data_IF_394226248016
#
_entry.id   IF_394226248016
#
_cell.length_a   1.000
_cell.length_b   1.000
_cell.length_c   1.000
_cell.angle_alpha   90.00
_cell.angle_beta   90.00
_cell.angle_gamma   90.00
#
_symmetry.space_group_name_H-M   'P 1'
#
loop_
_entity.id
_entity.type
_entity.pdbx_description
1 polymer ?
#
# COMPACT_ATOMS: atom_id res chain seq x y z
N UNK A 1 -18.29 30.95 24.93
CA UNK A 1 -17.29 29.96 24.30
C UNK A 1 -16.09 30.10 24.04
N UNK A 2 -15.40 29.70 25.06
CA UNK A 2 -13.52 30.93 24.93
C UNK A 2 -12.57 29.30 23.89
N UNK A 3 -12.51 29.92 22.73
CA UNK A 3 -11.46 29.04 21.83
C UNK A 3 -10.53 28.76 22.85
N UNK A 4 -10.57 27.66 22.73
CA UNK A 4 -8.70 27.35 23.35
C UNK A 4 -7.88 27.31 22.43
N UNK A 5 -6.63 27.99 22.77
CA UNK A 5 -6.12 28.57 22.16
C UNK A 5 -5.03 27.40 21.01
N UNK A 6 -4.84 27.73 19.79
CA UNK A 6 -3.93 27.01 19.20
C UNK A 6 -2.71 26.51 19.71
N UNK A 7 -1.77 27.12 20.44
CA UNK A 7 -1.04 26.47 20.47
C UNK A 7 -1.14 25.57 21.72
N UNK A 8 -2.26 26.00 22.57
CA UNK A 8 -2.80 24.73 23.86
C UNK A 8 -2.95 23.78 22.75
N UNK A 9 -3.78 23.56 22.14
CA UNK A 9 -4.13 22.40 21.24
C UNK A 9 -2.82 21.72 21.12
N UNK A 10 -1.60 22.48 20.07
CA UNK A 10 -0.78 21.92 19.62
C UNK A 10 0.32 20.93 20.86
N UNK A 11 0.69 21.87 21.81
CA UNK A 11 1.06 21.84 23.26
C UNK A 11 0.92 20.50 23.67
N UNK A 12 -0.72 20.33 24.32
CA UNK A 12 -1.83 19.33 24.02
C UNK A 12 -1.36 17.55 23.21
N UNK A 13 -1.32 17.86 21.97
CA UNK A 13 -1.27 16.85 20.89
C UNK A 13 0.16 16.37 21.26
N UNK A 14 1.32 16.97 21.36
CA UNK A 14 2.66 17.12 21.12
C UNK A 14 3.16 16.09 22.85
N UNK A 15 2.09 16.44 24.11
CA UNK A 15 2.39 16.16 24.93
C UNK A 15 1.48 14.44 24.97
N UNK A 16 0.49 14.06 24.93
CA UNK A 16 -0.33 12.97 23.88
C UNK A 16 0.87 11.62 22.99
N UNK A 17 1.16 12.64 22.17
CA UNK A 17 2.25 12.04 21.25
C UNK A 17 3.69 10.83 21.87
N UNK A 18 4.07 12.33 22.74
CA UNK A 18 5.24 11.66 23.57
C UNK A 18 4.80 10.56 24.60
N UNK A 19 3.46 10.95 25.55
CA UNK A 19 3.13 10.06 26.49
C UNK A 19 3.02 8.59 25.53
N UNK A 20 2.37 8.42 24.92
CA UNK A 20 1.79 7.22 23.81
C UNK A 20 3.63 6.30 23.53
N UNK A 21 4.15 7.36 22.76
CA UNK A 21 5.57 6.86 22.41
C UNK A 21 6.77 6.22 23.33
N UNK A 22 6.42 7.25 24.74
CA UNK A 22 7.27 6.72 26.20
C UNK A 22 6.20 5.88 26.69
N UNK A 23 4.93 5.39 26.51
CA UNK A 23 4.74 4.28 27.04
C UNK A 23 4.77 2.92 26.20
N UNK A 24 4.76 3.18 24.78
CA UNK A 24 4.50 2.18 24.19
C UNK A 24 6.58 1.53 24.07
N UNK A 25 7.20 2.45 24.07
CA UNK A 25 8.95 2.30 24.20
C UNK A 25 9.12 1.42 25.55
N UNK A 26 8.28 2.21 26.70
CA UNK A 26 8.47 1.26 27.74
C UNK A 26 8.16 -0.21 28.05
N UNK A 27 6.26 -0.44 27.35
CA UNK A 27 6.31 -1.67 26.62
C UNK A 27 7.26 -2.55 26.23
N UNK A 28 7.82 -1.91 25.14
CA UNK A 28 8.51 -2.70 23.96
C UNK A 28 9.68 -3.24 25.10
N UNK A 29 10.94 -2.23 25.79
CA UNK A 29 11.73 -2.65 26.35
C UNK A 29 11.52 -3.25 27.77
N UNK A 30 10.05 -3.70 28.04
CA UNK A 30 9.86 -3.99 29.55
C UNK A 30 10.11 -5.49 28.95
N UNK A 31 11.06 -6.00 29.95
CA UNK A 31 11.14 -7.81 29.98
C UNK A 31 12.43 -7.73 28.66
N UNK A 32 12.78 -7.34 28.16
CA UNK A 32 13.89 -7.25 27.61
C UNK A 32 15.19 -8.05 28.23
N UNK A 33 16.05 -8.85 28.10
CA UNK A 33 17.47 -9.46 28.53
C UNK A 33 18.08 -8.39 27.34
N UNK A 34 18.66 -7.45 28.33
CA UNK A 34 19.60 -6.53 27.96
C UNK A 34 20.91 -6.89 26.95
N UNK A 35 21.36 -8.02 27.92
CA UNK A 35 22.31 -8.63 27.75
C UNK A 35 22.51 -9.96 26.40
N UNK A 36 20.97 -10.52 26.11
CA UNK A 36 20.64 -11.11 25.02
C UNK A 36 21.05 -10.40 24.15
N UNK A 37 19.75 -9.33 23.92
CA UNK A 37 20.08 -8.24 22.98
C UNK A 37 21.68 -8.09 21.99
N UNK A 38 22.29 -7.64 23.14
CA UNK A 38 23.66 -7.05 22.85
C UNK A 38 24.74 -8.40 22.25
N UNK A 39 24.32 -9.25 22.37
CA UNK A 39 24.88 -10.48 22.42
C UNK A 39 24.30 -11.14 20.84
N UNK A 40 23.31 -11.08 20.66
CA UNK A 40 22.39 -11.48 19.22
C UNK A 40 23.03 -10.20 18.09
N UNK A 41 23.03 -9.25 18.51
CA UNK A 41 24.11 -8.15 17.86
C UNK A 41 25.05 -8.12 17.54
N UNK A 42 26.26 -8.11 18.35
CA UNK A 42 27.44 -8.66 18.38
C UNK A 42 27.73 -10.23 17.32
N UNK A 43 27.15 -11.18 18.00
CA UNK A 43 27.16 -12.61 16.84
C UNK A 43 26.67 -12.67 14.99
N UNK A 44 25.78 -11.05 15.13
CA UNK A 44 24.74 -11.04 13.87
C UNK A 44 25.76 -11.02 12.74
N UNK A 45 25.08 -11.97 11.44
CA UNK A 45 25.96 -12.01 10.29
C UNK A 45 25.91 -10.60 9.59
N UNK A 46 27.15 -10.07 9.35
CA UNK A 46 26.97 -9.30 8.02
C UNK A 46 26.51 -9.19 7.18
N UNK A 47 27.07 -10.71 6.24
CA UNK A 47 26.46 -11.02 5.08
C UNK A 47 24.88 -11.04 4.92
N UNK A 48 24.27 -11.91 5.80
CA UNK A 48 22.96 -11.92 5.81
C UNK A 48 22.22 -10.75 5.90
N UNK A 49 22.31 -9.52 6.85
CA UNK A 49 22.22 -8.53 6.92
C UNK A 49 22.61 -7.22 5.58
N UNK A 50 23.76 -7.57 5.03
CA UNK A 50 23.92 -7.00 3.70
C UNK A 50 22.34 -7.97 2.47
N UNK A 51 22.56 -9.32 2.58
CA UNK A 51 21.67 -9.63 1.62
C UNK A 51 20.66 -9.28 1.63
N UNK A 52 20.21 -9.24 3.04
CA UNK A 52 18.31 -9.19 3.28
C UNK A 52 18.06 -7.37 2.90
N UNK A 53 19.13 -6.42 2.98
CA UNK A 53 18.79 -4.89 2.45
C UNK A 53 19.32 -5.15 0.74
N UNK A 54 19.90 -5.83 0.59
CA UNK A 54 20.38 -5.84 -1.40
C UNK A 54 18.88 -6.22 -1.96
N UNK A 55 18.03 -7.37 -1.42
CA UNK A 55 16.38 -7.91 -1.69
C UNK A 55 15.60 -6.66 -1.15
N UNK A 56 15.57 -5.56 -0.14
CA UNK A 56 15.01 -4.56 -0.26
C UNK A 56 15.51 -3.33 -1.26
N UNK A 57 16.03 -3.35 -1.48
CA UNK A 57 16.40 -2.45 -2.66
C UNK A 57 15.92 -2.65 -4.49
N UNK A 58 15.77 -4.37 -4.31
CA UNK A 58 15.14 -4.48 -5.74
C UNK A 58 13.99 -4.72 -5.10
N UNK A 59 13.15 -4.79 -4.46
CA UNK A 59 11.65 -4.69 -3.99
C UNK A 59 11.58 -3.00 -4.38
N UNK A 60 12.04 -2.00 -3.86
CA UNK A 60 11.68 -1.12 -4.22
C UNK A 60 12.15 -0.44 -5.71
N UNK A 61 12.98 -1.40 -6.66
CA UNK A 61 13.39 -1.21 -7.97
C UNK A 61 11.97 -1.83 -8.80
N UNK A 62 11.69 -3.14 -8.34
CA UNK A 62 10.13 -3.66 -8.84
C UNK A 62 8.88 -2.85 -8.72
N UNK A 63 9.11 -2.11 -7.14
CA UNK A 63 7.62 -1.17 -7.48
C UNK A 63 7.54 -0.18 -8.34
N UNK A 64 8.80 0.59 -8.54
CA UNK A 64 9.10 1.15 -9.84
C UNK A 64 8.79 0.80 -10.78
N UNK A 65 9.41 -0.15 -11.44
CA UNK A 65 8.47 -0.98 -12.91
C UNK A 65 7.59 -1.42 -12.85
N UNK A 66 6.80 -1.96 -11.54
CA UNK A 66 5.08 -2.07 -11.46
C UNK A 66 4.57 -0.65 -11.61
N UNK A 67 4.69 -0.05 -10.95
CA UNK A 67 4.04 1.83 -11.03
C UNK A 67 4.40 1.91 -12.47
N UNK A 68 4.81 1.99 -13.02
CA UNK A 68 5.09 2.62 -14.33
C UNK A 68 4.14 1.53 -15.29
N UNK A 69 4.41 0.45 -15.40
CA UNK A 69 3.55 -0.66 -15.92
C UNK A 69 1.79 0.29 -15.75
N UNK A 70 1.28 0.62 -14.39
CA UNK A 70 0.09 0.57 -13.87
C UNK A 70 -0.20 1.99 -14.35
N UNK A 71 0.92 2.99 -14.64
CA UNK A 71 0.43 4.08 -15.52
C UNK A 71 0.84 4.06 -16.94
N UNK A 72 0.17 2.57 -17.42
CA UNK A 72 0.22 2.73 -18.98
C UNK A 72 1.91 2.35 -19.70
N UNK A 73 3.06 2.71 -18.93
CA UNK A 73 4.48 2.47 -19.59
C UNK A 73 4.61 3.46 -20.30
N UNK A 74 3.92 4.91 -19.98
CA UNK A 74 4.05 6.02 -21.00
C UNK A 74 5.44 6.03 -21.14
N UNK A 75 5.41 6.35 -22.52
CA UNK A 75 7.36 6.68 -23.07
C UNK A 75 7.50 7.97 -22.18
N UNK A 76 6.96 8.80 -21.82
CA UNK A 76 7.21 10.23 -20.96
C UNK A 76 7.73 10.17 -19.69
N UNK A 77 6.99 8.42 -19.18
CA UNK A 77 8.12 8.20 -17.63
C UNK A 77 9.01 7.51 -18.24
N UNK A 78 10.54 8.09 -17.41
CA UNK A 78 11.60 7.08 -17.30
C UNK A 78 11.27 6.04 -16.60
N UNK A 79 12.27 5.57 -16.40
CA UNK A 79 12.22 3.96 -15.41
C UNK A 79 12.44 4.74 -14.02
N UNK A 80 13.45 5.59 -14.21
CA UNK A 80 14.55 6.34 -12.78
C UNK A 80 13.49 7.11 -12.13
N UNK A 81 12.78 8.07 -13.29
CA UNK A 81 11.62 8.74 -12.53
C UNK A 81 10.38 7.81 -11.99
N UNK A 82 10.39 7.00 -12.13
CA UNK A 82 9.11 5.74 -12.04
C UNK A 82 9.64 5.46 -10.54
N UNK A 83 10.73 4.52 -10.40
CA UNK A 83 11.31 4.59 -9.32
C UNK A 83 11.73 5.78 -8.04
N UNK A 84 11.84 6.40 -8.52
CA UNK A 84 12.40 7.90 -7.68
C UNK A 84 11.06 8.33 -7.02
N UNK A 85 10.18 8.85 -7.91
CA UNK A 85 8.69 8.64 -7.35
C UNK A 85 8.61 7.62 -6.03
N UNK A 86 8.19 6.36 -6.41
CA UNK A 86 8.26 5.52 -5.44
C UNK A 86 8.88 5.67 -4.10
N UNK A 87 10.12 5.73 -4.25
CA UNK A 87 11.06 5.75 -3.41
C UNK A 87 10.89 6.88 -2.63
N UNK A 88 10.69 8.20 -2.70
CA UNK A 88 10.45 9.72 -2.37
C UNK A 88 9.39 9.24 -1.54
N UNK A 89 8.04 8.59 -2.21
CA UNK A 89 7.07 8.43 -1.11
C UNK A 89 6.80 8.01 -0.56
N UNK A 90 8.26 6.36 -0.57
CA UNK A 90 8.33 5.77 1.02
C UNK A 90 8.79 6.72 1.97
N UNK A 91 9.96 7.42 1.41
CA UNK A 91 10.70 8.28 2.25
C UNK A 91 9.81 9.34 3.40
N UNK A 92 9.16 9.99 2.08
CA UNK A 92 8.03 10.85 2.99
C UNK A 92 6.86 10.03 3.89
N UNK A 93 6.57 8.85 3.76
CA UNK A 93 5.77 8.24 4.34
C UNK A 93 6.20 7.92 6.50
N UNK A 94 7.36 7.54 6.24
CA UNK A 94 8.20 7.10 7.03
C UNK A 94 8.71 8.27 7.85
N UNK A 95 8.42 9.46 7.31
CA UNK A 95 8.62 10.44 8.47
C UNK A 95 7.01 11.48 8.40
N UNK A 96 6.37 11.21 8.15
CA UNK A 96 4.77 11.77 7.59
C UNK A 96 3.23 11.02 7.91
N UNK A 97 2.76 11.00 9.08
CA UNK A 97 1.98 10.08 9.25
C UNK A 97 0.58 10.26 7.88
N UNK A 98 -0.33 9.38 7.73
CA UNK A 98 -1.13 9.15 7.00
C UNK A 98 -1.12 9.04 5.60
N UNK A 99 0.01 8.32 5.23
CA UNK A 99 0.71 7.73 4.07
C UNK A 99 0.91 9.13 2.86
N UNK A 100 0.74 10.30 3.12
CA UNK A 100 0.82 11.84 2.39
C UNK A 100 1.73 11.80 1.41
N UNK A 101 3.10 10.82 1.68
CA UNK A 101 3.99 10.60 0.70
C UNK A 101 3.24 10.32 -0.79
N UNK A 102 2.44 9.19 -0.69
CA UNK A 102 1.88 8.62 -1.74
C UNK A 102 0.93 9.51 -2.37
N UNK A 103 0.00 10.93 -1.87
CA UNK A 103 -0.65 12.17 -2.18
C UNK A 103 0.24 12.87 -2.82
N UNK A 104 1.47 12.86 -2.39
CA UNK A 104 2.19 13.64 -2.82
C UNK A 104 2.89 13.48 -4.38
N UNK A 105 3.28 12.07 -4.63
CA UNK A 105 3.37 10.94 -5.63
C UNK A 105 2.77 11.11 -6.88
N UNK A 106 1.44 10.53 -6.31
CA UNK A 106 0.22 10.88 -6.92
C UNK A 106 0.14 12.51 -7.92
N UNK A 107 0.28 13.42 -7.10
CA UNK A 107 -0.08 14.65 -7.73
C UNK A 107 1.18 15.54 -8.24
N UNK A 108 2.57 14.64 -8.35
CA UNK A 108 3.76 14.98 -8.50
C UNK A 108 3.65 14.19 -10.21
N UNK A 109 2.91 12.89 -10.14
CA UNK A 109 2.75 12.11 -11.49
C UNK A 109 1.46 12.92 -12.50
N UNK A 110 0.47 13.26 -11.93
CA UNK A 110 -0.57 14.01 -12.53
C UNK A 110 -0.03 14.98 -13.43
N UNK A 111 0.74 15.90 -12.68
CA UNK A 111 1.47 16.99 -13.63
C UNK A 111 2.49 16.43 -14.76
N UNK A 112 3.30 15.60 -14.37
CA UNK A 112 4.28 15.13 -14.95
C UNK A 112 3.73 14.54 -16.30
N UNK A 113 2.68 13.47 -16.44
CA UNK A 113 2.01 13.19 -17.24
C UNK A 113 0.77 13.81 -17.70
N UNK A 114 0.81 15.08 -17.21
CA UNK A 114 -0.64 15.80 -18.00
C UNK A 114 -2.14 14.93 -17.86
N UNK A 115 -2.12 14.14 -16.82
CA UNK A 115 -2.84 13.71 -16.17
C UNK A 115 -3.77 13.79 -15.45
N UNK A 116 -5.18 13.42 -14.69
CA UNK A 116 -6.36 13.74 -14.05
C UNK A 116 -5.33 13.32 -12.84
N UNK A 117 -5.06 14.11 -11.29
CA UNK A 117 -4.82 13.93 -10.11
C UNK A 117 -5.87 12.75 -9.81
N UNK A 118 -7.49 12.36 -10.15
CA UNK A 118 -8.37 11.57 -9.57
C UNK A 118 -7.78 10.19 -10.52
N UNK A 119 -7.43 10.38 -11.41
CA UNK A 119 -7.22 9.18 -12.44
C UNK A 119 -5.87 8.38 -11.96
N UNK A 120 -4.51 9.22 -11.72
CA UNK A 120 -3.80 8.54 -10.84
C UNK A 120 -3.93 8.00 -9.54
N UNK A 121 -4.58 8.82 -8.64
CA UNK A 121 -5.27 8.12 -7.55
C UNK A 121 -6.26 7.26 -7.10
N UNK A 122 -6.58 7.19 -8.41
CA UNK A 122 -7.56 5.41 -9.03
C UNK A 122 -6.70 4.83 -9.31
N UNK A 123 -5.41 4.38 -9.29
CA UNK A 123 -4.35 3.52 -10.07
C UNK A 123 -3.61 3.55 -8.72
N UNK A 124 -3.77 4.29 -7.98
CA UNK A 124 -2.80 3.98 -7.29
C UNK A 124 -3.61 2.96 -5.73
N UNK A 125 -4.77 3.49 -5.46
CA UNK A 125 -6.09 2.51 -5.05
C UNK A 125 -5.86 1.36 -5.28
N UNK A 126 -5.70 0.77 -6.73
CA UNK A 126 -6.06 -0.56 -7.24
C UNK A 126 -4.42 -1.06 -6.71
N UNK A 127 -3.50 -0.32 -6.77
CA UNK A 127 -1.91 -0.73 -6.76
C UNK A 127 -2.32 -1.18 -5.32
N UNK A 128 -3.30 -0.60 -4.08
CA UNK A 128 -3.14 -1.01 -2.64
C UNK A 128 -4.51 -1.78 -3.04
N UNK A 129 -5.14 -2.35 -3.42
CA UNK A 129 -6.01 -3.26 -3.42
C UNK A 129 -5.34 -4.59 -3.84
N UNK A 130 -4.72 -4.58 -5.04
CA UNK A 130 -3.74 -5.48 -5.30
C UNK A 130 -2.63 -6.16 -4.34
N UNK A 131 -1.94 -5.35 -3.67
CA UNK A 131 -0.86 -5.89 -2.50
C UNK A 131 -1.96 -5.93 -1.52
N UNK A 132 -3.38 -5.41 -1.40
CA UNK A 132 -4.09 -5.47 0.05
C UNK A 132 -4.65 -7.26 -0.41
N UNK A 133 -5.03 -8.18 -1.60
CA UNK A 133 -5.37 -9.78 -2.08
C UNK A 133 -3.94 -9.92 -1.65
N UNK A 134 -2.92 -9.82 -2.14
CA UNK A 134 -1.56 -10.68 -1.90
C UNK A 134 -1.30 -11.07 -0.73
N UNK A 135 -1.43 -9.87 0.73
CA UNK A 135 -1.46 -9.84 1.89
C UNK A 135 -2.25 -11.03 2.89
N UNK A 136 -3.84 -11.27 1.94
CA UNK A 136 -4.83 -11.95 2.52
C UNK A 136 -4.12 -12.87 1.75
N UNK A 137 -4.14 -13.53 0.95
CA UNK A 137 -3.49 -14.34 0.58
C UNK A 137 -1.98 -15.20 1.32
N UNK A 138 -1.41 -14.75 1.40
CA UNK A 138 -0.70 -14.97 2.49
C UNK A 138 -1.35 -15.48 3.75
N UNK A 139 -2.12 -14.17 4.45
CA UNK A 139 -2.72 -14.88 5.49
C UNK A 139 -3.59 -16.07 5.48
N UNK A 140 -4.50 -16.44 4.63
CA UNK A 140 -5.18 -18.03 4.36
C UNK A 140 -3.92 -19.04 4.76
N UNK A 141 -2.83 -18.73 4.37
CA UNK A 141 -2.11 -19.67 4.23
C UNK A 141 -1.29 -19.84 5.82
N UNK A 142 -0.66 -18.75 5.99
CA UNK A 142 0.43 -19.05 7.06
C UNK A 142 -0.59 -19.29 8.55
N UNK A 143 -1.81 -18.93 8.87
CA UNK A 143 -2.63 -18.32 9.80
C UNK A 143 -2.87 -19.93 9.73
N UNK A 144 -3.59 -20.93 9.27
CA UNK A 144 -3.98 -22.18 9.52
C UNK A 144 -2.95 -22.95 9.40
N UNK A 145 -1.40 -22.80 9.69
CA UNK A 145 -0.30 -23.42 9.49
C UNK A 145 0.00 -23.16 11.09
N UNK A 146 -0.16 -21.75 11.94
CA UNK A 146 0.31 -21.26 13.01
C UNK A 146 -0.55 -21.68 14.35
N UNK A 147 -2.06 -22.05 13.85
CA UNK A 147 -2.99 -22.93 14.66
C UNK A 147 -3.16 -23.79 14.42
N UNK A 148 -2.32 -24.57 13.64
CA UNK A 148 -2.60 -25.87 13.99
C UNK A 148 -2.51 -26.68 15.12
N UNK A 149 -2.21 -25.88 16.02
CA UNK A 149 -2.14 -26.52 17.51
C UNK A 149 -3.41 -26.40 18.52
N UNK A 150 -4.14 -25.19 17.66
CA UNK A 150 -5.06 -24.66 18.30
C UNK A 150 -6.23 -24.64 17.96
N UNK A 151 -7.66 -24.51 18.32
CA UNK A 151 -8.83 -23.77 17.94
C UNK A 151 -8.88 -23.17 16.98
N UNK A 152 -8.90 -23.25 15.38
CA UNK A 152 -8.63 -22.04 14.72
C UNK A 152 -9.71 -21.40 14.77
N UNK A 153 -10.04 -20.42 15.13
CA UNK A 153 -11.13 -19.49 15.07
C UNK A 153 -11.86 -19.16 13.71
N UNK A 154 -13.07 -20.02 13.79
CA UNK A 154 -13.97 -20.02 12.49
C UNK A 154 -14.26 -18.60 12.38
N UNK A 155 -14.28 -17.52 13.25
CA UNK A 155 -14.80 -16.53 13.06
C UNK A 155 -13.85 -15.71 12.22
N UNK A 156 -12.46 -15.73 12.51
CA UNK A 156 -10.89 -15.30 11.64
C UNK A 156 -11.10 -15.92 10.47
N UNK A 157 -11.43 -17.34 10.22
CA UNK A 157 -11.40 -17.41 8.82
C UNK A 157 -12.49 -17.27 7.77
N UNK A 158 -13.63 -17.09 7.87
CA UNK A 158 -15.05 -16.41 7.62
C UNK A 158 -14.61 -15.23 7.62
N UNK A 159 -13.59 -14.56 7.94
CA UNK A 159 -13.26 -12.69 8.35
C UNK A 159 -12.29 -12.32 6.76
N UNK A 160 -11.22 -13.58 6.83
CA UNK A 160 -10.14 -13.58 5.70
C UNK A 160 -10.54 -13.84 4.41
N UNK A 161 -11.59 -14.77 4.83
CA UNK A 161 -12.58 -15.28 3.31
C UNK A 161 -13.33 -14.34 2.54
N UNK A 162 -14.17 -13.88 3.69
CA UNK A 162 -14.97 -12.76 3.38
C UNK A 162 -14.77 -11.66 2.36
N UNK A 163 -13.62 -10.90 3.38
CA UNK A 163 -12.57 -9.67 3.04
C UNK A 163 -11.55 -10.15 1.87
N UNK A 164 -11.37 -11.75 1.35
CA UNK A 164 -9.88 -11.77 0.25
C UNK A 164 -11.30 -11.93 -1.09
N UNK A 165 -12.74 -12.20 -0.90
CA UNK A 165 -13.33 -12.15 -1.93
C UNK A 165 -14.39 -10.62 -2.16
N UNK A 166 -14.29 -10.02 -1.05
CA UNK A 166 -14.64 -8.41 -1.69
C UNK A 166 -13.51 -7.84 -2.15
N UNK A 167 -12.23 -8.25 -1.91
CA UNK A 167 -11.20 -7.50 -2.68
C UNK A 167 -11.01 -7.59 -4.09
N UNK A 168 -11.50 -9.59 -4.33
CA UNK A 168 -11.28 -9.85 -5.68
C UNK A 168 -12.47 -9.00 -6.44
N UNK A 169 -13.64 -9.38 -5.70
CA UNK A 169 -14.68 -8.81 -6.83
C UNK A 169 -14.76 -7.36 -6.72
N UNK A 170 -14.03 -6.39 -6.34
CA UNK A 170 -13.66 -5.05 -6.37
C UNK A 170 -12.43 -5.00 -7.90
N UNK A 171 -11.45 -5.92 -7.69
CA UNK A 171 -10.31 -5.90 -8.73
C UNK A 171 -11.08 -6.57 -10.22
N UNK A 172 -12.30 -7.36 -9.72
CA UNK A 172 -13.04 -7.94 -11.39
C UNK A 172 -13.87 -6.59 -11.70
N UNK A 173 -14.47 -6.34 -10.77
CA UNK A 173 -15.45 -5.03 -11.66
C UNK A 173 -14.00 -3.86 -12.07
N UNK A 174 -13.20 -3.44 -11.62
CA UNK A 174 -12.47 -2.69 -12.06
C UNK A 174 -11.71 -3.16 -13.45
N UNK A 175 -11.55 -4.32 -13.69
CA UNK A 175 -11.02 -4.97 -15.26
C UNK A 175 -12.68 -5.00 -16.24
N UNK A 176 -13.74 -5.02 -15.65
CA UNK A 176 -15.01 -5.19 -16.60
C UNK A 176 -15.06 -4.03 -16.99
N UNK A 177 -15.41 -3.69 -18.66
CA UNK A 177 -15.17 -2.55 -19.29
C UNK A 177 -17.36 -1.67 -19.51
N UNK A 178 -18.11 -2.82 -18.69
CA UNK A 178 -19.51 -2.55 -18.27
C UNK A 178 -19.81 -1.74 -17.10
N UNK A 179 -18.28 -2.04 -16.16
CA UNK A 179 -18.64 -1.38 -14.97
C UNK A 179 -18.60 0.02 -14.70
N UNK A 180 -18.12 0.70 -15.83
CA UNK A 180 -18.37 2.58 -15.87
C UNK A 180 -19.64 2.65 -16.37
N UNK A 181 -20.04 1.95 -17.54
CA UNK A 181 -21.36 2.64 -17.92
C UNK A 181 -22.59 2.04 -16.58
N UNK A 182 -22.50 1.10 -16.25
CA UNK A 182 -23.39 0.33 -14.71
C UNK A 182 -23.40 1.45 -13.57
N UNK A 183 -22.06 2.36 -13.02
CA UNK A 183 -22.19 2.69 -12.34
C UNK A 183 -22.77 4.02 -12.17
N UNK A 184 -22.61 4.72 -14.06
CA UNK A 184 -23.19 6.01 -14.40
C UNK A 184 -24.65 5.60 -14.43
N UNK A 185 -24.98 4.62 -14.76
CA UNK A 185 -26.60 4.46 -14.97
C UNK A 185 -27.33 4.65 -13.63
N UNK A 186 -26.27 3.79 -12.56
CA UNK A 186 -27.18 3.69 -11.01
C UNK A 186 -26.77 5.47 -10.55
N UNK A 187 -25.87 5.95 -10.88
CA UNK A 187 -25.70 7.26 -10.48
C UNK A 187 -26.39 8.51 -11.11
N UNK A 188 -27.21 8.43 -12.41
CA UNK A 188 -27.88 9.36 -12.82
C UNK A 188 -29.45 8.56 -12.71
N UNK A 189 -29.97 7.37 -12.27
CA UNK A 189 -31.21 7.39 -11.62
C UNK A 189 -31.26 7.58 -10.16
N UNK A 190 -30.54 7.81 -9.16
CA UNK A 190 -30.85 7.94 -8.17
C UNK A 190 -30.31 9.56 -7.85
N UNK A 191 -29.00 10.52 -8.86
CA UNK A 191 -28.64 11.12 -7.57
C UNK A 191 -29.39 12.57 -8.73
N UNK A 192 -30.36 14.09 -8.04
CA UNK A 192 -30.23 15.17 -8.41
C UNK A 192 -29.58 15.49 -9.54
N UNK A 193 -30.79 15.80 -10.11
CA UNK A 193 -30.32 16.78 -11.70
C UNK A 193 -28.93 17.71 -11.38
N UNK A 194 -28.94 18.23 -9.80
CA UNK A 194 -28.05 18.92 -9.57
C UNK A 194 -26.44 18.66 -9.61
N UNK A 195 -26.21 17.40 -9.29
CA UNK A 195 -25.12 17.00 -8.35
C UNK A 195 -24.62 15.34 -9.95
N UNK A 196 -25.40 15.27 -11.06
CA UNK A 196 -25.27 14.40 -11.79
C UNK A 196 -24.03 14.97 -12.74
N UNK A 197 -23.63 15.62 -12.98
CA UNK A 197 -22.67 16.62 -13.70
C UNK A 197 -21.33 16.33 -13.16
N UNK A 198 -21.19 16.52 -11.79
CA UNK A 198 -19.76 16.97 -11.07
C UNK A 198 -19.88 15.05 -11.13
N UNK A 199 -20.54 14.40 -10.38
CA UNK A 199 -20.05 13.28 -10.14
C UNK A 199 -19.89 12.56 -11.79
N UNK A 200 -20.60 12.14 -12.25
CA UNK A 200 -20.18 12.08 -14.13
C UNK A 200 -18.60 12.59 -14.40
N UNK A 201 -18.55 13.62 -14.18
CA UNK A 201 -16.98 13.98 -14.34
C UNK A 201 -15.85 13.10 -13.65
N UNK A 202 -16.22 13.09 -12.17
CA UNK A 202 -15.36 12.03 -11.29
C UNK A 202 -15.45 10.76 -12.21
N UNK A 203 -16.61 9.97 -12.58
CA UNK A 203 -16.90 8.92 -12.44
C UNK A 203 -15.72 8.74 -13.62
N UNK A 204 -15.78 9.35 -14.71
CA UNK A 204 -15.13 9.50 -15.86
C UNK A 204 -13.45 9.75 -15.56
N UNK A 205 -12.98 10.41 -14.92
CA UNK A 205 -12.15 10.71 -14.30
C UNK A 205 -11.24 9.46 -13.79
N UNK A 206 -11.88 8.52 -12.93
CA UNK A 206 -11.33 7.28 -12.61
C UNK A 206 -11.25 6.67 -13.60
N UNK A 207 -12.44 6.32 -14.12
CA UNK A 207 -12.53 5.32 -15.09
C UNK A 207 -11.00 5.51 -16.29
N UNK A 208 -10.93 6.28 -16.81
CA UNK A 208 -9.77 7.09 -17.35
C UNK A 208 -8.67 6.23 -17.03
N UNK A 209 -8.29 6.82 -15.35
CA UNK A 209 -6.81 6.12 -14.48
C UNK A 209 -6.84 5.03 -14.91
N UNK A 210 -8.06 4.23 -14.96
CA UNK A 210 -8.30 2.52 -14.36
C UNK A 210 -8.17 1.77 -15.99
N UNK A 211 -8.34 2.20 -17.26
CA UNK A 211 -8.36 1.73 -18.73
C UNK A 211 -7.51 1.08 -19.13
N UNK A 212 -5.93 1.15 -18.20
CA UNK A 212 -4.72 0.42 -17.83
C UNK A 212 -5.14 -1.09 -17.69
N UNK A 213 -5.54 -1.16 -16.48
CA UNK A 213 -6.17 -2.34 -16.00
C UNK A 213 -7.42 -3.24 -16.59
N UNK A 214 -7.78 -2.74 -17.55
CA UNK A 214 -8.57 -3.67 -19.08
C UNK A 214 -7.54 -4.62 -19.84
N UNK A 215 -6.45 -4.20 -19.92
CA UNK A 215 -5.28 -4.47 -20.90
C UNK A 215 -4.75 -6.03 -19.97
N UNK A 216 -5.01 -7.48 -20.97
CA UNK A 216 -4.65 -8.58 -19.81
C UNK A 216 -3.11 -8.81 -19.78
N UNK A 217 -2.24 -8.34 -20.84
CA UNK A 217 -1.03 -7.87 -20.44
C UNK A 217 -0.47 -7.16 -19.82
N UNK A 218 -0.99 -6.27 -19.43
CA UNK A 218 -0.78 -4.76 -18.14
C UNK A 218 -1.25 -5.61 -17.19
N UNK A 219 -2.15 -6.65 -16.74
CA UNK A 219 -2.55 -7.33 -15.28
C UNK A 219 -1.42 -8.42 -15.31
N UNK A 220 -1.11 -9.01 -16.48
CA UNK A 220 0.15 -10.37 -16.66
C UNK A 220 1.18 -9.58 -15.76
N UNK A 221 1.46 -8.02 -16.45
CA UNK A 221 2.81 -7.64 -15.97
C UNK A 221 2.88 -6.95 -14.63
N UNK A 222 1.96 -6.49 -14.05
CA UNK A 222 1.74 -5.79 -13.01
C UNK A 222 1.29 -7.14 -11.80
N UNK A 223 0.83 -8.64 -12.24
CA UNK A 223 1.41 -9.48 -11.21
C UNK A 223 2.49 -10.12 -11.09
N UNK A 224 3.21 -10.07 -12.32
CA UNK A 224 4.88 -10.40 -12.38
C UNK A 224 5.63 -9.43 -11.34
N UNK A 225 5.50 -8.40 -11.38
CA UNK A 225 6.24 -7.09 -10.76
C UNK A 225 5.61 -7.60 -9.08
N UNK A 226 4.33 -7.75 -9.12
CA UNK A 226 3.65 -7.91 -7.33
C UNK A 226 4.54 -8.94 -6.90
N UNK A 227 4.60 -10.07 -7.66
CA UNK A 227 5.27 -11.74 -7.48
C UNK A 227 7.09 -10.88 -7.25
N UNK A 228 6.97 -10.56 -7.86
CA UNK A 228 8.70 -10.40 -7.39
C UNK A 228 8.74 -9.05 -6.28
N UNK A 229 7.86 -7.90 -5.92
CA UNK A 229 7.89 -7.08 -4.78
C UNK A 229 8.02 -8.33 -3.65
N UNK A 230 6.86 -9.27 -3.41
CA UNK A 230 6.22 -9.62 -2.37
C UNK A 230 7.65 -11.35 -2.06
N UNK A 231 8.05 -11.84 -3.25
CA UNK A 231 9.98 -12.75 -3.26
C UNK A 231 10.78 -11.53 -2.69
N UNK A 232 11.08 -10.54 -3.11
CA UNK A 232 11.96 -9.88 -2.64
C UNK A 232 12.08 -9.29 -1.21
N UNK A 233 10.37 -9.09 -0.76
CA UNK A 233 10.64 -8.74 1.00
C UNK A 233 10.99 -10.24 1.78
N UNK A 234 10.13 -11.57 0.95
CA UNK A 234 10.23 -12.38 1.91
C UNK A 234 11.68 -12.50 2.17
N UNK A 235 12.46 -12.77 0.61
CA UNK A 235 13.66 -13.14 0.97
C UNK A 235 14.34 -12.48 1.77
N UNK A 236 14.44 -11.29 1.65
CA UNK A 236 14.82 -10.16 2.02
C UNK A 236 14.82 -10.42 3.38
N UNK A 237 13.64 -10.51 4.84
CA UNK A 237 12.92 -10.57 5.58
C UNK A 237 13.72 -11.89 6.43
N UNK A 238 13.80 -12.96 5.56
CA UNK A 238 14.34 -14.17 6.06
C UNK A 238 15.95 -13.74 6.19
N UNK A 239 16.31 -13.58 5.21
CA UNK A 239 17.96 -13.08 5.63
C UNK A 239 18.24 -12.56 6.59
N UNK A 240 17.27 -11.60 6.81
CA UNK A 240 17.61 -10.74 8.71
C UNK A 240 17.40 -11.18 9.90
N UNK A 241 16.34 -12.24 9.51
CA UNK A 241 15.59 -13.48 10.99
C UNK A 241 17.34 -14.10 11.08
N UNK A 242 17.87 -14.77 9.59
CA UNK A 242 19.09 -15.67 9.74
C UNK A 242 20.34 -15.12 10.09
N UNK A 243 20.20 -13.40 10.11
CA UNK A 243 21.23 -12.56 10.53
C UNK A 243 21.81 -12.83 12.73
N UNK A 244 20.56 -13.06 12.67
CA UNK A 244 20.44 -13.16 14.34
C UNK A 244 20.46 -14.66 15.16
#
# INVERSE_FOLDING_TARGET
MDRIPVWLRRSLGIGIGLGVTAFAGFLAFHGIDWHALLTSIEEASLLYLFLGTLFHFLAYFCMGRRWRTELHGSSELSNTDAIASVSGSIFLNNYFPLRIGDVIRCGLMARKLERSRIGILSVLLVERLVDLAVVLCFAMVTFPLLLAGSNADLGYLYGVVGFTAITIAGLVLVHNPHTRDLILGIAQGILPNLLSGPVCGLINRVADGLQNFRSPSVVIRIAFWTICIWLCILLGNYMWILAF
#
